data_IF_769493516747
#
_entry.id   IF_769493516747
#
_cell.length_a   1.000
_cell.length_b   1.000
_cell.length_c   1.000
_cell.angle_alpha   90.00
_cell.angle_beta   90.00
_cell.angle_gamma   90.00
#
_symmetry.space_group_name_H-M   'P 1'
#
loop_
_entity.id
_entity.type
_entity.pdbx_description
1 polymer ?
#
# COMPACT_ATOMS: atom_id res chain seq x y z
N UNK A 1 4.92 -25.59 -10.44
CA UNK A 1 6.13 -24.50 -10.80
C UNK A 1 5.71 -23.24 -9.82
N UNK A 2 6.53 -23.32 -8.71
CA UNK A 2 6.62 -22.03 -7.88
C UNK A 2 6.37 -20.92 -8.09
N UNK A 3 5.43 -19.54 -7.88
CA UNK A 3 6.04 -18.97 -8.04
C UNK A 3 6.83 -17.94 -7.25
N UNK A 4 7.40 -18.59 -6.61
CA UNK A 4 8.14 -17.22 -5.08
C UNK A 4 7.16 -16.68 -4.08
N UNK A 5 6.36 -16.62 -4.14
CA UNK A 5 5.09 -16.56 -3.17
C UNK A 5 4.74 -17.89 -2.93
N UNK A 6 5.67 -18.35 -1.37
CA UNK A 6 5.45 -19.23 -0.38
C UNK A 6 3.62 -18.60 0.32
N UNK A 7 2.72 -19.88 -0.02
CA UNK A 7 1.41 -19.48 1.13
C UNK A 7 2.05 -19.97 1.99
N UNK A 8 1.66 -19.40 3.45
CA UNK A 8 1.46 -19.68 4.78
C UNK A 8 0.21 -20.16 5.19
N UNK A 9 0.06 -21.78 5.92
CA UNK A 9 -1.39 -22.19 6.59
C UNK A 9 -1.70 -21.17 7.90
N UNK A 10 -0.94 -20.20 7.93
CA UNK A 10 -1.17 -19.41 8.98
C UNK A 10 -1.80 -17.93 8.85
N UNK A 11 -1.91 -17.90 7.39
CA UNK A 11 -2.56 -16.45 6.68
C UNK A 11 -3.56 -17.25 6.10
N UNK A 12 -4.66 -16.35 6.47
CA UNK A 12 -5.46 -16.80 5.54
C UNK A 12 -5.57 -15.39 4.29
N UNK A 13 -5.50 -15.75 3.22
CA UNK A 13 -5.67 -14.64 2.16
C UNK A 13 -6.68 -14.43 1.37
N UNK A 14 -7.45 -13.38 1.04
CA UNK A 14 -8.45 -12.77 0.63
C UNK A 14 -8.28 -12.02 -0.82
N UNK A 15 -9.13 -12.75 -1.29
CA UNK A 15 -8.63 -12.17 -3.29
C UNK A 15 -9.96 -11.31 -3.19
N UNK A 16 -10.04 -10.12 -3.72
CA UNK A 16 -10.81 -9.17 -4.43
C UNK A 16 -10.71 -9.41 -6.19
N UNK A 17 -11.81 -9.39 -6.70
CA UNK A 17 -12.16 -9.99 -8.08
C UNK A 17 -12.99 -8.20 -8.71
N UNK A 18 -12.36 -7.41 -9.29
CA UNK A 18 -13.80 -6.73 -10.10
C UNK A 18 -14.68 -7.19 -11.29
N UNK A 19 -15.89 -7.40 -11.11
CA UNK A 19 -16.42 -7.81 -11.86
C UNK A 19 -16.61 -7.79 -13.65
N UNK A 20 -16.14 -5.98 -13.61
CA UNK A 20 -15.66 -5.50 -14.95
C UNK A 20 -14.55 -6.12 -15.59
N UNK A 21 -14.71 -7.61 -15.85
CA UNK A 21 -13.54 -8.28 -16.97
C UNK A 21 -13.97 -10.14 -16.34
N UNK A 22 -14.43 -9.74 -16.12
CA UNK A 22 -14.70 -11.91 -15.93
C UNK A 22 -16.24 -12.11 -16.57
N UNK A 23 -16.08 -12.73 -17.16
CA UNK A 23 -17.29 -13.92 -18.13
C UNK A 23 -17.69 -14.57 -17.04
N UNK A 24 -17.93 -14.28 -15.69
CA UNK A 24 -18.62 -14.94 -14.49
C UNK A 24 -20.34 -14.16 -14.77
N UNK A 25 -20.39 -14.28 -15.62
CA UNK A 25 -21.85 -13.41 -15.99
C UNK A 25 -23.40 -13.99 -15.47
N UNK A 26 -23.55 -15.15 -14.88
CA UNK A 26 -24.70 -15.75 -14.54
C UNK A 26 -24.63 -16.24 -13.21
N UNK A 27 -24.05 -16.10 -12.64
CA UNK A 27 -24.62 -16.53 -11.05
C UNK A 27 -24.01 -16.06 -9.77
N UNK A 28 -23.81 -14.70 -9.37
CA UNK A 28 -23.32 -13.99 -8.70
C UNK A 28 -24.09 -12.20 -8.68
N UNK A 29 -25.03 -12.11 -7.91
CA UNK A 29 -25.60 -10.76 -7.52
C UNK A 29 -24.80 -10.71 -7.10
N UNK A 30 -23.82 -9.28 -7.37
CA UNK A 30 -22.89 -8.15 -6.73
C UNK A 30 -23.28 -7.72 -5.79
N UNK A 31 -24.84 -7.25 -5.69
CA UNK A 31 -25.69 -6.28 -4.98
C UNK A 31 -25.97 -6.89 -3.87
N UNK A 32 -26.48 -7.99 -3.66
CA UNK A 32 -27.15 -8.54 -2.61
C UNK A 32 -26.40 -9.57 -1.82
N UNK A 33 -25.07 -10.17 -2.33
CA UNK A 33 -24.89 -11.10 -1.56
C UNK A 33 -23.23 -11.47 -1.91
N UNK A 34 -22.28 -10.77 -2.00
CA UNK A 34 -20.60 -11.12 -1.83
C UNK A 34 -20.68 -12.08 -0.88
N UNK A 35 -20.49 -13.32 -1.41
CA UNK A 35 -20.29 -14.57 -0.26
C UNK A 35 -18.68 -14.55 -0.39
N UNK A 36 -17.94 -14.79 0.53
CA UNK A 36 -16.43 -15.43 0.62
C UNK A 36 -16.54 -16.80 -0.55
N UNK A 37 -15.87 -17.20 -1.19
CA UNK A 37 -15.50 -18.81 -2.11
C UNK A 37 -14.39 -19.19 -2.18
N UNK A 38 -14.45 -20.29 -2.33
CA UNK A 38 -13.33 -21.15 -2.34
C UNK A 38 -12.62 -20.90 -3.67
N UNK A 39 -11.37 -20.41 -3.84
CA UNK A 39 -10.41 -20.24 -4.91
C UNK A 39 -10.33 -21.59 -5.70
N UNK A 40 -10.61 -23.22 -5.40
CA UNK A 40 -10.10 -23.74 -6.00
C UNK A 40 -9.90 -24.46 -7.23
N UNK A 41 -11.06 -23.80 -7.95
CA UNK A 41 -10.66 -23.84 -9.24
C UNK A 41 -9.73 -23.31 -10.69
N UNK A 42 -9.08 -22.04 -9.92
CA UNK A 42 -8.29 -21.00 -10.88
C UNK A 42 -6.71 -21.11 -10.28
N UNK A 43 -6.94 -21.48 -8.69
CA UNK A 43 -5.45 -21.45 -8.11
C UNK A 43 -5.03 -22.93 -8.00
N UNK A 44 -5.29 -24.30 -8.57
CA UNK A 44 -4.82 -25.46 -8.53
C UNK A 44 -4.26 -25.50 -6.63
N UNK A 45 -3.20 -26.43 -7.14
CA UNK A 45 -2.34 -26.83 -5.67
C UNK A 45 -1.63 -25.81 -5.46
N UNK A 46 -1.35 -24.46 -5.65
CA UNK A 46 -1.00 -23.71 -4.85
C UNK A 46 -1.60 -22.96 -3.78
N UNK A 47 -3.04 -23.34 -3.35
CA UNK A 47 -3.64 -22.73 -2.58
C UNK A 47 -3.75 -24.16 -1.50
N UNK A 48 -3.01 -25.36 -1.83
CA UNK A 48 -3.50 -26.46 -0.79
C UNK A 48 -3.05 -26.62 0.91
N UNK A 49 -3.93 -26.56 1.51
CA UNK A 49 -3.62 -26.40 2.59
C UNK A 49 -3.53 -24.92 3.44
N UNK A 50 -3.82 -24.10 2.25
CA UNK A 50 -4.24 -22.68 2.95
C UNK A 50 -5.56 -22.09 2.96
N UNK A 51 -5.80 -21.41 3.77
CA UNK A 51 -6.91 -20.69 3.98
C UNK A 51 -7.25 -19.41 2.96
N UNK A 52 -8.21 -19.65 1.58
CA UNK A 52 -7.93 -18.77 0.95
C UNK A 52 -9.33 -18.31 0.79
N UNK A 53 -10.01 -17.25 0.48
CA UNK A 53 -11.27 -16.61 0.18
C UNK A 53 -11.64 -15.56 -0.99
N UNK A 54 -11.96 -15.38 -2.15
CA UNK A 54 -12.40 -15.14 -3.06
C UNK A 54 -13.79 -14.21 -2.97
N UNK A 55 -13.76 -12.70 -3.27
CA UNK A 55 -14.70 -11.80 -2.87
C UNK A 55 -15.25 -11.08 -4.18
N UNK A 56 -16.23 -11.31 -4.97
CA UNK A 56 -16.55 -10.37 -6.11
C UNK A 56 -17.16 -9.05 -5.87
N UNK A 57 -16.70 -8.12 -6.59
CA UNK A 57 -17.43 -6.51 -6.37
C UNK A 57 -17.48 -5.67 -7.83
N UNK A 58 -18.12 -5.18 -7.71
CA UNK A 58 -17.89 -3.82 -8.84
C UNK A 58 -16.86 -3.18 -8.97
N UNK A 59 -16.31 -2.48 -10.13
CA UNK A 59 -15.08 -1.73 -10.68
C UNK A 59 -15.26 -0.24 -9.53
N UNK A 60 -16.07 0.07 -8.14
CA UNK A 60 -15.46 1.11 -8.09
C UNK A 60 -14.45 1.28 -6.70
N UNK A 61 -14.03 2.31 -6.81
CA UNK A 61 -12.89 2.76 -5.60
C UNK A 61 -11.65 2.29 -5.09
N UNK A 62 -11.27 1.92 -6.60
CA UNK A 62 -9.91 1.59 -6.60
C UNK A 62 -8.67 0.17 -5.86
N UNK A 63 -8.24 0.75 -5.04
CA UNK A 63 -7.49 -0.05 -4.50
C UNK A 63 -8.26 0.15 -3.20
N UNK A 64 -8.95 1.20 -2.94
CA UNK A 64 -9.36 1.17 -1.46
C UNK A 64 -10.97 1.13 -1.62
N UNK A 65 -11.76 0.90 -3.05
CA UNK A 65 -12.83 0.17 -2.71
C UNK A 65 -12.50 -1.27 -2.50
N UNK A 66 -11.23 -2.25 -2.85
CA UNK A 66 -11.41 -3.65 -2.90
C UNK A 66 -11.34 -3.58 -1.40
N UNK A 67 -10.24 -2.90 -0.53
CA UNK A 67 -10.26 -3.06 0.42
C UNK A 67 -10.88 -2.52 1.50
N UNK A 68 -11.84 -1.45 1.32
CA UNK A 68 -13.42 -1.35 2.47
C UNK A 68 -14.10 -2.45 2.06
N UNK A 69 -14.19 -2.74 1.03
CA UNK A 69 -15.19 -4.47 0.79
C UNK A 69 -14.87 -5.75 1.59
N UNK A 70 -13.64 -5.77 1.76
CA UNK A 70 -13.10 -7.00 2.35
C UNK A 70 -13.14 -6.57 4.02
N UNK A 71 -12.71 -5.28 4.29
CA UNK A 71 -13.31 -5.11 5.78
C UNK A 71 -14.46 -5.22 5.99
N UNK A 72 -15.37 -4.58 5.81
CA UNK A 72 -16.65 -4.18 5.41
C UNK A 72 -17.69 -5.68 5.94
N UNK A 73 -16.91 -6.74 5.31
CA UNK A 73 -17.50 -8.28 5.28
C UNK A 73 -16.65 -8.50 6.50
N UNK A 74 -15.80 -8.23 6.78
CA UNK A 74 -15.02 -8.99 8.39
C UNK A 74 -15.70 -8.54 8.88
N UNK A 75 -16.38 -7.26 9.32
CA UNK A 75 -17.12 -6.68 10.51
C UNK A 75 -18.34 -7.19 10.12
N UNK A 76 -19.48 -7.01 9.02
CA UNK A 76 -20.38 -7.54 8.77
C UNK A 76 -20.66 -9.22 9.32
N UNK A 77 -20.18 -9.89 9.53
CA UNK A 77 -19.36 -11.71 10.07
C UNK A 77 -18.83 -11.37 11.32
N UNK A 78 -18.43 -10.21 12.01
CA UNK A 78 -18.19 -10.39 13.07
C UNK A 78 -16.27 -11.58 13.76
N UNK A 79 -16.01 -11.49 12.25
CA UNK A 79 -14.57 -11.85 11.55
C UNK A 79 -13.36 -11.07 11.83
N UNK A 80 -13.79 -9.60 11.72
CA UNK A 80 -12.80 -8.66 12.18
C UNK A 80 -11.30 -9.19 13.35
N UNK A 81 -12.58 -9.63 14.62
CA UNK A 81 -11.47 -9.96 15.46
C UNK A 81 -10.60 -10.87 16.14
N UNK A 82 -10.57 -11.80 14.69
CA UNK A 82 -10.25 -13.48 14.33
C UNK A 82 -8.59 -12.67 13.82
N UNK A 83 -8.34 -11.74 13.56
CA UNK A 83 -6.78 -11.49 12.68
C UNK A 83 -6.16 -10.30 13.94
N UNK A 84 -4.85 -10.53 13.80
CA UNK A 84 -3.94 -9.83 14.67
C UNK A 84 -3.23 -8.50 14.04
N UNK A 85 -3.00 -8.92 12.31
CA UNK A 85 -2.85 -8.03 11.39
C UNK A 85 -3.43 -8.28 10.00
N UNK A 86 -3.30 -6.92 9.54
CA UNK A 86 -3.90 -6.85 8.07
C UNK A 86 -3.02 -6.41 7.41
N UNK A 87 -3.05 -6.93 5.88
CA UNK A 87 -1.99 -6.72 5.43
C UNK A 87 -2.88 -6.31 3.91
N UNK A 88 -2.84 -4.94 3.36
CA UNK A 88 -3.02 -4.65 2.24
C UNK A 88 -1.91 -4.50 1.07
N UNK A 89 -2.68 -5.41 -0.23
CA UNK A 89 -1.95 -5.63 -1.74
C UNK A 89 -2.71 -4.76 -2.70
N UNK A 90 -1.86 -3.94 -3.46
CA UNK A 90 -2.16 -4.00 -4.66
C UNK A 90 -2.39 -4.77 -6.00
N UNK A 91 -3.31 -5.25 -6.64
CA UNK A 91 -3.03 -6.18 -7.81
C UNK A 91 -2.19 -5.88 -8.87
N UNK A 92 -1.80 -4.05 -8.87
CA UNK A 92 -0.90 -3.65 -9.99
C UNK A 92 0.73 -3.75 -9.30
N UNK A 93 0.63 -4.34 -8.31
CA UNK A 93 2.48 -4.79 -8.04
C UNK A 93 3.05 -5.33 -8.20
N UNK A 94 4.28 -5.76 -8.56
CA UNK A 94 5.06 -6.96 -9.06
C UNK A 94 5.97 -7.63 -7.38
N UNK A 95 6.04 -8.71 -6.90
CA UNK A 95 6.82 -8.74 -6.23
C UNK A 95 6.10 -10.65 -5.62
N UNK A 96 6.72 -11.00 -4.20
CA UNK A 96 7.41 -10.26 -3.47
C UNK A 96 8.92 -10.70 -4.20
N UNK A 97 9.86 -9.85 -3.87
CA UNK A 97 11.13 -9.69 -4.45
C UNK A 97 12.37 -9.44 -3.53
N UNK A 98 12.78 -11.01 -3.41
CA UNK A 98 13.96 -10.79 -2.55
C UNK A 98 15.25 -11.46 -3.61
N UNK A 99 16.32 -11.07 -2.45
CA UNK A 99 18.09 -11.29 -3.43
C UNK A 99 17.67 -12.41 -2.67
N UNK A 100 19.31 -12.98 -3.80
CA UNK A 100 19.25 -14.67 -3.73
C UNK A 100 19.66 -14.77 -2.43
N UNK A 101 20.25 -14.52 -1.16
CA UNK A 101 20.33 -14.78 -0.10
C UNK A 101 19.52 -14.68 1.17
N UNK A 102 18.06 -14.49 0.55
CA UNK A 102 17.11 -14.43 1.35
C UNK A 102 16.49 -15.98 1.65
N UNK A 103 16.56 -16.34 2.63
CA UNK A 103 16.20 -18.13 3.06
C UNK A 103 15.08 -18.33 2.78
N UNK A 104 14.21 -17.81 2.62
CA UNK A 104 12.73 -17.80 2.40
C UNK A 104 12.16 -18.43 3.95
N UNK A 105 12.91 -18.37 5.21
CA UNK A 105 12.12 -19.14 6.64
C UNK A 105 10.91 -18.38 6.87
N UNK A 106 11.11 -16.74 6.67
CA UNK A 106 9.83 -16.17 7.18
C UNK A 106 8.75 -15.75 6.16
N UNK A 107 7.65 -15.52 6.24
CA UNK A 107 6.77 -15.34 5.23
C UNK A 107 7.01 -13.64 4.97
N UNK A 108 6.80 -13.22 3.79
CA UNK A 108 6.98 -11.78 3.22
C UNK A 108 5.94 -10.94 4.27
N UNK A 109 5.12 -11.51 4.44
CA UNK A 109 4.01 -10.36 5.51
C UNK A 109 4.38 -9.96 6.70
N UNK A 110 5.81 -11.01 6.88
CA UNK A 110 6.58 -11.08 8.65
C UNK A 110 7.14 -9.22 8.73
N UNK A 111 7.70 -9.13 7.44
CA UNK A 111 8.81 -7.99 7.07
C UNK A 111 8.22 -6.70 7.01
N UNK A 112 6.54 -6.53 7.46
CA UNK A 112 5.70 -5.66 7.35
C UNK A 112 5.64 -5.31 8.85
N UNK A 113 4.79 -7.05 9.31
CA UNK A 113 3.97 -7.06 10.66
C UNK A 113 5.17 -7.05 11.70
N UNK A 114 6.33 -7.51 11.61
CA UNK A 114 7.40 -7.18 12.61
C UNK A 114 7.62 -5.41 12.90
N UNK A 115 7.71 -4.99 12.11
CA UNK A 115 7.54 -3.15 12.54
C UNK A 115 6.34 -2.69 13.20
N UNK A 116 5.31 -3.31 13.46
CA UNK A 116 4.33 -2.65 14.17
C UNK A 116 4.59 -3.25 15.80
N UNK A 117 4.62 -2.56 16.47
CA UNK A 117 5.02 -2.11 17.73
C UNK A 117 3.97 -1.11 18.54
N UNK A 118 4.48 -0.81 19.82
CA UNK A 118 3.27 -0.22 20.22
C UNK A 118 3.27 1.32 19.83
N UNK A 119 4.23 1.83 19.18
CA UNK A 119 4.46 3.05 18.61
C UNK A 119 3.82 2.92 17.06
N UNK A 120 4.37 2.53 16.68
CA UNK A 120 4.28 2.33 15.17
C UNK A 120 3.19 1.63 14.71
N UNK A 121 2.34 1.66 14.12
CA UNK A 121 0.72 1.00 14.11
C UNK A 121 0.48 0.64 12.10
N UNK A 122 0.99 1.31 11.53
CA UNK A 122 0.66 1.82 9.94
C UNK A 122 2.11 1.41 9.20
N UNK A 123 2.54 0.45 8.69
CA UNK A 123 3.66 -0.28 8.06
C UNK A 123 3.63 -0.05 6.23
N UNK A 124 4.28 0.98 5.56
CA UNK A 124 4.18 0.94 4.41
C UNK A 124 5.52 0.35 3.79
N UNK A 125 4.96 -0.06 2.81
CA UNK A 125 6.27 -0.56 1.73
C UNK A 125 7.08 0.81 1.42
N UNK A 126 6.62 1.91 1.63
CA UNK A 126 7.23 3.14 1.11
C UNK A 126 6.32 4.21 2.27
N UNK A 127 6.81 5.77 2.32
CA UNK A 127 6.11 6.81 2.69
C UNK A 127 6.71 7.72 1.63
N UNK A 128 5.66 8.49 1.22
CA UNK A 128 5.31 10.10 0.59
C UNK A 128 5.33 10.98 1.48
N UNK A 129 5.77 11.70 0.97
CA UNK A 129 5.27 13.11 1.77
C UNK A 129 5.21 14.39 1.21
N UNK A 130 3.62 14.66 0.59
CA UNK A 130 3.46 16.16 0.18
C UNK A 130 3.61 17.00 1.33
N UNK A 131 3.10 18.12 1.02
CA UNK A 131 4.33 19.69 1.33
C UNK A 131 3.20 20.59 1.08
N UNK A 132 2.73 21.54 2.46
CA UNK A 132 2.16 23.04 2.42
C UNK A 132 2.94 23.89 1.34
N UNK A 133 2.12 24.66 0.70
CA UNK A 133 2.64 25.67 -0.09
C UNK A 133 2.83 27.23 0.62
N UNK A 134 3.44 27.78 0.17
CA UNK A 134 3.52 29.02 1.30
C UNK A 134 2.43 30.07 1.37
N UNK A 135 2.27 30.28 2.49
CA UNK A 135 0.47 31.49 2.13
C UNK A 135 -0.86 30.29 2.77
N UNK A 136 -0.92 29.21 2.08
CA UNK A 136 -1.78 28.39 2.52
C UNK A 136 -1.78 28.07 4.21
N UNK A 137 -2.51 28.81 5.16
CA UNK A 137 -2.92 28.39 6.26
C UNK A 137 -4.55 27.87 6.42
N UNK A 138 -5.01 26.83 6.36
CA UNK A 138 -6.08 26.15 6.86
C UNK A 138 -6.53 26.39 8.13
N UNK A 139 -7.50 27.33 8.03
CA UNK A 139 -8.29 27.34 9.48
C UNK A 139 -8.41 26.29 10.34
N UNK A 140 -8.51 24.95 9.91
CA UNK A 140 -8.46 23.46 10.57
C UNK A 140 -7.34 22.80 10.38
N UNK A 141 -6.53 22.26 10.79
CA UNK A 141 -5.42 21.67 10.09
C UNK A 141 -5.97 20.13 9.42
N UNK A 142 -7.11 19.85 9.85
CA UNK A 142 -8.01 18.14 9.19
C UNK A 142 -8.06 19.08 7.82
N UNK A 143 -8.40 20.03 7.15
CA UNK A 143 -8.62 20.08 6.28
C UNK A 143 -6.90 20.54 4.87
N UNK A 144 -6.12 19.93 5.22
CA UNK A 144 -4.78 20.54 4.57
C UNK A 144 -4.46 19.79 3.42
N UNK A 145 -5.69 18.33 3.22
CA UNK A 145 -5.62 17.66 2.39
C UNK A 145 -6.45 17.57 0.71
N UNK A 146 -7.45 18.92 1.40
CA UNK A 146 -8.22 19.13 -0.70
C UNK A 146 -7.28 20.12 -0.81
N UNK A 147 -6.61 21.06 -0.21
CA UNK A 147 -5.78 22.46 -0.61
C UNK A 147 -4.78 22.39 -1.43
N UNK A 148 -4.07 20.81 -1.71
CA UNK A 148 -2.95 20.23 -2.13
C UNK A 148 -3.10 19.98 -3.76
N UNK A 149 -4.33 19.67 -4.31
CA UNK A 149 -4.70 19.38 -6.02
C UNK A 149 -4.84 20.65 -6.87
N UNK A 150 -5.23 21.73 -6.40
CA UNK A 150 -5.68 23.03 -7.00
C UNK A 150 -4.22 24.09 -7.36
N UNK A 151 -3.81 23.97 -6.69
CA UNK A 151 -2.33 24.83 -6.41
C UNK A 151 -0.98 23.96 -6.79
N UNK A 152 -0.91 22.75 -7.43
CA UNK A 152 0.31 21.53 -7.53
C UNK A 152 1.39 22.73 -8.01
N UNK A 153 2.09 23.22 -7.13
CA UNK A 153 3.54 23.65 -7.52
C UNK A 153 4.46 22.76 -6.69
N UNK A 154 5.51 22.42 -7.03
CA UNK A 154 6.69 21.84 -6.44
C UNK A 154 6.60 22.60 -4.77
N UNK A 155 6.60 21.39 -3.89
CA UNK A 155 6.61 22.20 -2.45
C UNK A 155 7.83 22.95 -2.16
N UNK A 156 8.02 24.03 -1.55
CA UNK A 156 9.23 24.84 -1.19
C UNK A 156 9.63 23.82 -0.42
N UNK A 157 10.89 23.41 -0.34
CA UNK A 157 11.83 23.22 0.24
C UNK A 157 12.49 23.55 1.57
N UNK A 158 11.54 24.49 1.85
CA UNK A 158 11.74 25.10 3.54
C UNK A 158 11.52 24.08 4.46
N UNK A 159 11.57 24.22 5.42
CA UNK A 159 12.03 23.56 6.37
C UNK A 159 10.04 24.22 8.06
N UNK A 160 9.88 25.22 6.84
CA UNK A 160 8.74 26.01 7.88
C UNK A 160 7.24 25.64 7.36
N UNK A 161 7.15 24.73 6.42
CA UNK A 161 5.97 23.64 6.20
C UNK A 161 5.45 22.96 6.78
N UNK A 162 4.40 22.30 7.16
CA UNK A 162 4.05 20.91 7.44
C UNK A 162 4.20 19.85 6.51
N UNK A 163 4.46 19.00 6.23
CA UNK A 163 5.30 17.93 5.79
C UNK A 163 3.49 17.08 5.99
N UNK A 164 2.63 16.49 5.05
CA UNK A 164 1.80 15.31 5.11
C UNK A 164 2.42 14.06 4.71
N UNK A 165 3.15 13.51 5.74
CA UNK A 165 3.78 11.99 5.83
C UNK A 165 2.62 11.08 5.55
N UNK A 166 2.63 10.11 4.08
CA UNK A 166 1.59 9.15 4.17
C UNK A 166 1.86 7.85 3.74
N UNK A 167 1.81 7.07 4.54
CA UNK A 167 2.05 5.75 3.60
C UNK A 167 1.21 5.38 2.49
N UNK A 168 1.89 5.10 1.46
CA UNK A 168 1.28 4.46 0.30
C UNK A 168 0.59 3.43 0.32
N UNK A 169 -0.89 3.36 -0.68
CA UNK A 169 -1.76 2.13 -0.89
C UNK A 169 -1.25 1.01 -1.37
N UNK A 170 -0.12 0.89 -2.05
CA UNK A 170 -0.18 -0.17 -3.14
C UNK A 170 0.50 -1.40 -2.13
N UNK A 171 1.19 -1.19 -1.11
CA UNK A 171 1.20 -2.23 0.42
C UNK A 171 1.64 -1.76 1.26
N UNK A 172 0.75 -2.23 2.55
CA UNK A 172 1.06 -2.00 4.12
C UNK A 172 0.10 -2.69 4.84
N UNK A 173 0.75 -2.99 5.61
CA UNK A 173 0.50 -3.63 7.08
C UNK A 173 0.20 -2.22 8.51
N UNK A 174 -1.37 -3.04 8.87
CA UNK A 174 -1.68 -2.50 10.49
C UNK A 174 -2.04 -3.40 11.07
N UNK A 175 -2.21 -3.46 12.37
CA UNK A 175 -2.33 -4.32 13.59
C UNK A 175 -4.26 -4.10 13.69
N UNK A 176 -4.71 -4.83 15.09
CA UNK A 176 -6.14 -4.76 15.20
C UNK A 176 -6.60 -3.01 15.91
N UNK A 177 -5.78 -2.59 16.55
CA UNK A 177 -5.76 -1.13 17.03
C UNK A 177 -5.95 -0.53 15.80
N UNK A 178 -5.14 -0.12 14.68
CA UNK A 178 -4.46 0.70 13.55
C UNK A 178 -6.54 0.00 12.67
N UNK A 179 -6.53 -1.27 12.65
CA UNK A 179 -7.69 -1.25 11.75
C UNK A 179 -8.91 -0.62 12.72
N UNK A 180 -9.41 -0.58 13.42
CA UNK A 180 -10.38 -0.16 14.25
C UNK A 180 -10.40 1.45 14.01
N UNK A 181 -9.44 2.30 14.63
CA UNK A 181 -9.18 3.40 14.11
C UNK A 181 -9.62 3.99 12.87
N UNK A 182 -9.16 2.93 12.03
CA UNK A 182 -9.24 3.74 10.12
C UNK A 182 -10.93 3.03 10.21
N UNK A 183 -11.49 2.11 10.49
CA UNK A 183 -12.78 1.80 10.59
C UNK A 183 -13.60 2.87 11.24
N UNK A 184 -13.53 3.48 12.63
CA UNK A 184 -14.23 4.43 13.40
C UNK A 184 -13.86 5.73 12.43
N UNK A 185 -12.79 5.96 11.67
CA UNK A 185 -12.53 7.35 10.91
C UNK A 185 -13.38 6.97 9.53
N UNK A 186 -14.30 6.17 9.09
CA UNK A 186 -14.50 5.90 7.65
C UNK A 186 -13.64 5.63 6.14
N UNK A 187 -12.43 5.33 6.75
CA UNK A 187 -11.24 5.25 5.79
C UNK A 187 -11.98 3.95 4.94
N UNK A 188 -12.23 2.58 5.56
CA UNK A 188 -12.95 1.71 5.02
C UNK A 188 -14.49 1.46 4.81
N UNK A 189 -14.87 2.95 4.88
CA UNK A 189 -16.57 3.24 4.37
C UNK A 189 -16.90 2.30 3.25
N UNK A 190 -17.59 1.08 3.20
CA UNK A 190 -18.10 0.50 1.66
C UNK A 190 -19.10 1.01 1.27
N UNK A 191 -20.27 1.58 2.26
CA UNK A 191 -21.37 1.90 1.83
C UNK A 191 -21.35 3.35 1.44
N UNK A 192 -20.60 4.04 1.30
CA UNK A 192 -19.64 5.19 0.91
C UNK A 192 -18.26 5.23 0.22
N UNK A 193 -18.28 4.59 -0.91
CA UNK A 193 -17.63 4.87 -2.08
C UNK A 193 -17.15 5.83 -2.75
N UNK A 194 -15.73 6.29 -2.16
CA UNK A 194 -15.13 7.59 -3.30
C UNK A 194 -14.73 6.76 -4.29
N UNK A 195 -14.74 7.57 -5.53
CA UNK A 195 -14.13 6.95 -6.75
C UNK A 195 -13.65 7.99 -7.85
N UNK A 196 -13.42 8.88 -7.57
CA UNK A 196 -12.76 10.05 -8.23
C UNK A 196 -11.44 10.08 -7.58
N UNK A 197 -10.11 10.06 -8.76
CA UNK A 197 -9.39 9.98 -8.06
C UNK A 197 -8.51 10.45 -7.28
N UNK A 198 -8.48 12.05 -6.97
CA UNK A 198 -7.77 13.03 -6.39
C UNK A 198 -8.60 12.64 -4.83
N UNK A 199 -10.47 12.32 -4.83
CA UNK A 199 -10.50 12.40 -3.12
C UNK A 199 -10.09 10.98 -2.72
N UNK A 200 -9.76 10.22 -3.67
CA UNK A 200 -9.29 8.62 -3.02
C UNK A 200 -7.55 8.88 -2.49
N UNK A 201 -7.08 9.61 -2.77
CA UNK A 201 -5.62 9.99 -2.88
C UNK A 201 -5.96 10.81 -0.99
N UNK A 202 -6.50 11.58 -1.15
CA UNK A 202 -6.85 12.63 -0.06
C UNK A 202 -6.98 12.19 0.67
N UNK A 203 -8.65 11.51 1.01
CA UNK A 203 -9.68 10.86 1.99
C UNK A 203 -9.15 10.11 2.03
N UNK A 204 -8.62 9.46 1.76
CA UNK A 204 -8.28 7.54 1.71
C UNK A 204 -6.76 7.01 1.98
N UNK A 205 -6.09 7.59 1.10
CA UNK A 205 -4.20 7.02 1.14
C UNK A 205 -3.71 8.13 2.48
N UNK A 206 -4.00 9.46 1.74
CA UNK A 206 -3.52 10.29 3.15
C UNK A 206 -3.82 10.54 4.22
N UNK A 207 -5.56 10.53 4.32
CA UNK A 207 -5.96 10.60 5.45
C UNK A 207 -6.13 9.03 6.39
N UNK A 208 -5.50 8.32 5.89
CA UNK A 208 -5.45 7.27 6.70
C UNK A 208 -3.93 7.22 7.69
N UNK A 209 -3.11 8.04 7.13
CA UNK A 209 -1.87 8.17 7.97
C UNK A 209 -2.47 9.59 8.82
N UNK A 210 -2.88 10.29 8.49
CA UNK A 210 -3.29 11.31 9.02
C UNK A 210 -4.08 11.23 10.30
N UNK A 211 -4.89 10.25 10.56
CA UNK A 211 -5.87 9.36 11.61
C UNK A 211 -5.14 8.94 12.40
N UNK A 212 -3.98 7.70 11.96
CA UNK A 212 -2.98 7.36 12.72
C UNK A 212 -2.18 8.40 13.20
N UNK A 213 -1.65 9.46 12.81
CA UNK A 213 -1.04 10.91 13.83
C UNK A 213 -1.69 11.80 14.34
N UNK A 214 -2.93 11.51 14.53
CA UNK A 214 -3.64 12.25 15.45
C UNK A 214 -4.28 11.48 16.56
N UNK A 215 -3.91 9.83 16.49
CA UNK A 215 -4.69 9.18 17.56
C UNK A 215 -3.08 8.76 18.37
N UNK A 216 -1.82 9.93 17.67
CA UNK A 216 -1.02 9.36 19.17
C UNK A 216 0.23 8.30 18.24
N UNK A 217 -0.32 7.28 17.59
CA UNK A 217 -0.03 6.63 16.62
C UNK A 217 1.36 7.06 15.57
N UNK A 218 2.55 6.65 15.24
CA UNK A 218 3.64 6.34 14.75
C UNK A 218 2.84 5.63 13.12
N UNK A 219 3.59 6.27 12.43
CA UNK A 219 3.62 5.23 10.69
C UNK A 219 5.23 5.13 10.76
N UNK A 220 5.60 4.30 9.53
CA UNK A 220 6.98 3.63 9.18
C UNK A 220 6.26 3.32 7.72
N UNK A 221 7.71 2.35 7.56
CA UNK A 221 8.17 1.96 5.84
C UNK A 221 9.06 1.02 6.28
N UNK A 222 9.49 0.38 4.95
CA UNK A 222 10.66 -0.83 4.57
C UNK A 222 11.83 0.23 4.42
N UNK A 223 11.61 1.47 4.08
CA UNK A 223 12.49 2.40 3.71
C UNK A 223 13.73 2.08 4.85
N UNK A 224 14.85 2.08 4.68
CA UNK A 224 15.85 2.17 5.43
C UNK A 224 16.02 4.16 5.83
N UNK A 225 15.79 4.51 4.92
CA UNK A 225 15.68 6.12 4.69
C UNK A 225 14.54 7.21 5.84
N UNK A 226 13.53 5.84 6.23
CA UNK A 226 12.59 6.70 7.04
C UNK A 226 12.70 5.84 8.40
N UNK A 227 13.40 4.68 8.78
CA UNK A 227 13.77 3.75 9.76
C UNK A 227 13.80 5.06 11.33
N UNK A 228 13.13 4.73 12.27
CA UNK A 228 13.35 5.54 13.27
C UNK A 228 12.84 6.87 13.29
N UNK A 229 12.47 7.28 12.40
CA UNK A 229 11.82 8.76 12.07
C UNK A 229 10.51 8.87 13.00
N UNK A 230 10.48 9.71 13.71
CA UNK A 230 8.82 10.12 14.42
C UNK A 230 8.22 11.15 13.68
N UNK A 231 7.24 10.72 12.57
CA UNK A 231 6.15 10.97 11.85
C UNK A 231 5.63 12.04 12.29
N UNK A 232 4.65 12.23 14.00
CA UNK A 232 4.18 12.95 14.46
C UNK A 232 4.31 14.08 15.05
N UNK A 233 6.02 14.43 14.90
CA UNK A 233 6.38 16.21 15.32
C UNK A 233 6.79 16.55 14.12
N UNK A 234 7.23 17.95 14.16
CA UNK A 234 7.38 18.65 12.90
C UNK A 234 8.67 18.96 12.36
N UNK A 235 9.60 17.89 12.88
CA UNK A 235 11.36 17.62 12.49
C UNK A 235 11.03 16.49 11.67
N UNK A 236 10.41 16.13 11.57
CA UNK A 236 10.49 14.37 10.65
C UNK A 236 10.55 15.26 9.15
N UNK A 237 10.38 16.03 8.30
CA UNK A 237 11.13 16.76 7.32
C UNK A 237 12.56 16.94 6.96
N UNK A 238 12.74 17.77 8.28
CA UNK A 238 14.29 18.34 8.31
C UNK A 238 14.95 16.63 8.44
N UNK A 239 14.44 16.01 8.85
CA UNK A 239 15.37 14.52 9.65
C UNK A 239 15.46 13.65 8.26
N UNK A 240 14.56 13.55 7.50
CA UNK A 240 14.97 12.84 5.89
C UNK A 240 15.84 13.80 5.46
N UNK A 241 15.66 14.97 4.81
CA UNK A 241 16.69 15.83 4.07
C UNK A 241 17.85 15.53 4.88
N UNK A 242 17.92 15.50 6.33
CA UNK A 242 19.88 15.14 6.92
C UNK A 242 19.86 13.84 6.10
N UNK A 243 19.22 12.79 6.07
CA UNK A 243 18.80 11.28 5.06
C UNK A 243 19.34 12.04 3.98
N UNK A 244 19.66 12.41 3.37
CA UNK A 244 19.70 12.09 1.91
C UNK A 244 18.51 11.92 0.76
N UNK A 245 17.26 11.88 2.00
CA UNK A 245 15.74 11.62 1.56
C UNK A 245 14.83 12.86 1.26
N UNK A 246 14.02 12.47 0.07
CA UNK A 246 13.57 13.43 -0.79
C UNK A 246 12.29 12.76 -1.13
N UNK A 247 11.25 12.64 0.20
CA UNK A 247 9.91 11.86 0.12
C UNK A 247 8.96 12.42 -0.38
N UNK A 248 9.15 13.43 -1.30
CA UNK A 248 7.69 13.53 -2.35
C UNK A 248 7.80 12.62 -3.34
N UNK A 249 8.34 11.50 -4.03
CA UNK A 249 8.85 11.22 -4.53
C UNK A 249 9.10 10.06 -4.82
N UNK A 250 9.33 9.47 -3.88
CA UNK A 250 10.29 7.99 -3.37
C UNK A 250 10.33 7.00 -4.82
N UNK A 251 9.53 6.55 -5.16
CA UNK A 251 9.23 5.87 -6.29
C UNK A 251 9.95 6.14 -8.05
N UNK A 252 10.54 7.48 -7.53
CA UNK A 252 10.70 8.41 -8.77
C UNK A 252 12.15 8.69 -8.72
N UNK A 253 12.96 8.97 -10.13
CA UNK A 253 14.15 8.80 -9.91
C UNK A 253 14.70 9.90 -9.09
N UNK A 254 16.11 9.89 -8.14
CA UNK A 254 16.71 11.19 -7.15
C UNK A 254 16.35 11.28 -5.82
N UNK A 255 14.72 10.72 -5.67
CA UNK A 255 14.05 10.76 -4.66
C UNK A 255 14.62 10.21 -2.87
N UNK A 256 15.42 8.88 -3.67
CA UNK A 256 15.98 7.95 -2.52
C UNK A 256 18.07 8.35 -2.49
N UNK A 257 17.97 9.10 -1.72
CA UNK A 257 20.04 9.35 -1.95
C UNK A 257 20.39 9.45 -3.43
N UNK A 258 19.32 10.47 -4.30
CA UNK A 258 19.85 10.84 -5.63
C UNK A 258 19.85 9.60 -6.43
N UNK A 259 19.21 8.43 -6.52
CA UNK A 259 18.75 6.59 -6.77
C UNK A 259 17.33 6.80 -6.81
N UNK A 260 17.12 5.09 -7.36
CA UNK A 260 15.77 4.90 -6.67
C UNK A 260 15.34 3.97 -5.54
N UNK A 261 14.82 3.82 -4.66
CA UNK A 261 14.57 2.58 -3.95
C UNK A 261 14.82 1.04 -4.37
N UNK A 262 15.77 0.38 -4.26
CA UNK A 262 16.32 -1.16 -4.93
C UNK A 262 14.28 -1.98 -4.54
N UNK A 263 14.17 -2.81 -5.57
CA UNK A 263 12.96 -3.57 -5.62
C UNK A 263 12.96 -4.70 -4.46
N UNK A 264 14.32 -4.93 -3.83
CA UNK A 264 14.39 -5.72 -2.84
C UNK A 264 14.21 -4.88 -1.30
N UNK A 265 13.91 -3.92 -1.49
CA UNK A 265 13.84 -3.27 0.13
C UNK A 265 12.21 -2.59 0.11
N UNK A 266 11.72 -2.35 -1.22
CA UNK A 266 10.44 -1.81 -0.60
C UNK A 266 9.70 -4.04 -0.95
N UNK A 267 10.05 -5.01 -1.20
CA UNK A 267 9.84 -6.13 -1.22
C UNK A 267 8.51 -6.07 -2.60
N UNK A 268 7.74 -5.38 -2.83
CA UNK A 268 6.53 -4.89 -3.98
C UNK A 268 7.25 -3.63 -5.16
N UNK A 269 6.72 -4.01 -5.97
CA UNK A 269 6.80 -2.28 -6.72
C UNK A 269 5.95 -2.63 -7.91
N UNK A 270 4.97 -1.34 -8.31
CA UNK A 270 3.92 -0.94 -8.68
C UNK A 270 4.48 -0.93 -10.23
N UNK A 271 4.07 -1.72 -11.30
CA UNK A 271 4.58 -2.59 -12.52
C UNK A 271 3.93 -1.77 -13.49
N UNK A 272 3.34 -1.03 -13.30
CA UNK A 272 2.24 0.14 -14.21
C UNK A 272 3.06 1.34 -14.21
N UNK A 273 4.27 2.29 -13.68
CA UNK A 273 4.47 3.12 -13.81
C UNK A 273 5.96 3.32 -14.56
N UNK A 274 4.99 3.46 -15.98
CA UNK A 274 5.96 3.51 -17.22
C UNK A 274 6.62 4.91 -17.19
N UNK A 275 7.34 5.28 -16.87
CA UNK A 275 8.79 5.43 -17.88
C UNK A 275 9.02 6.29 -19.17
N UNK A 276 7.82 7.48 -19.24
CA UNK A 276 8.15 8.64 -19.96
C UNK A 276 8.26 10.35 -19.99
N UNK A 277 9.19 10.29 -18.59
CA UNK A 277 10.34 11.31 -18.54
C UNK A 277 11.53 11.94 -19.45
N UNK A 278 11.31 12.32 -20.55
CA UNK A 278 12.13 12.30 -21.67
C UNK A 278 13.64 12.90 -21.04
N UNK A 279 14.90 12.71 -21.01
CA UNK A 279 15.43 13.03 -20.19
C UNK A 279 16.33 12.48 -19.07
N UNK A 280 15.46 11.60 -18.59
CA UNK A 280 16.36 11.06 -17.51
C UNK A 280 16.33 9.20 -17.75
N UNK A 281 17.66 9.17 -17.38
CA UNK A 281 18.21 7.55 -17.48
C UNK A 281 17.93 6.12 -16.74
N UNK A 282 16.80 6.51 -16.03
CA UNK A 282 16.39 5.81 -14.75
C UNK A 282 15.58 5.35 -14.66
N UNK A 283 14.30 5.02 -15.60
CA UNK A 283 13.73 4.02 -15.67
C UNK A 283 13.98 3.04 -15.94
N UNK A 284 14.93 2.52 -16.19
CA UNK A 284 15.72 1.43 -16.91
C UNK A 284 15.87 0.36 -15.84
N UNK A 285 16.22 0.45 -14.54
CA UNK A 285 16.28 -0.44 -13.62
C UNK A 285 15.50 -1.43 -13.54
N UNK A 286 13.83 -1.20 -12.78
CA UNK A 286 12.91 -2.10 -12.20
C UNK A 286 12.75 -2.41 -13.46
N UNK A 287 12.29 -2.09 -14.46
CA UNK A 287 11.60 -2.53 -15.69
C UNK A 287 12.65 -3.71 -16.33
N UNK A 288 13.55 -3.68 -16.28
CA UNK A 288 15.04 -4.61 -16.99
C UNK A 288 15.43 -5.57 -15.85
N UNK A 289 15.51 -5.10 -14.80
CA UNK A 289 15.10 -6.34 -13.82
C UNK A 289 13.36 -7.08 -14.11
N UNK A 290 12.79 -6.91 -13.87
CA UNK A 290 11.39 -7.59 -14.04
C UNK A 290 11.70 -8.47 -15.92
N UNK A 291 12.23 -7.74 -16.53
CA UNK A 291 12.20 -8.63 -17.84
C UNK A 291 13.34 -9.52 -18.03
N UNK A 292 14.50 -8.99 -17.06
CA UNK A 292 15.48 -10.24 -16.93
C UNK A 292 14.87 -11.15 -16.40
N UNK A 293 14.42 -11.30 -14.70
CA UNK A 293 13.51 -11.94 -14.42
C UNK A 293 12.51 -12.91 -14.58
N UNK A 294 12.19 -12.30 -16.01
CA UNK A 294 11.34 -12.95 -16.48
C UNK A 294 11.73 -13.79 -17.63
N UNK A 295 12.61 -13.49 -18.24
CA UNK A 295 13.25 -14.12 -19.39
C UNK A 295 14.29 -15.09 -18.45
N UNK A 296 14.44 -15.34 -17.45
CA UNK A 296 15.30 -16.38 -16.73
C UNK A 296 14.59 -17.30 -16.14
N UNK A 297 13.04 -16.83 -15.61
CA UNK A 297 11.74 -18.00 -15.41
C UNK A 297 11.40 -18.45 -16.77
N UNK A 298 11.70 -18.09 -18.09
CA UNK A 298 11.19 -19.08 -19.04
C UNK A 298 12.48 -19.75 -19.80
N UNK A 299 13.99 -19.36 -19.09
CA UNK A 299 15.39 -20.68 -19.25
C UNK A 299 15.64 -21.28 -18.44
N UNK A 300 14.74 -21.18 -17.54
CA UNK A 300 14.59 -22.32 -16.65
C UNK A 300 13.96 -23.16 -16.46
N UNK A 301 12.78 -23.24 -17.45
CA UNK A 301 11.64 -24.50 -17.79
C UNK A 301 12.63 -25.42 -18.77
N UNK A 302 13.86 -25.92 -18.98
CA UNK A 302 14.39 -26.63 -19.85
C UNK A 302 15.26 -27.23 -18.52
#
# INVERSE_FOLDING_TARGET
MDNGVKYDKDVDYMFVVNIDGFSLKSEVDSKTNPSFFSPSEKFGNALEGVSAKLMMRDNVGRDFGGYSCVVDRLVSNGLINEYDYFVFLNQTVTGPLFPRWYDNKRHWSNLFTDLINEKDKLIGATINCYGRMKGDQPKDPRIGSHLIWDNYKEPTMDDTHPWAPHVQSFCFAMDRTAIEIAIDNNIFDYNNIVDDYPSIVVEKEMRLSEVMLSNGYNIASLLDCSYGIDFRGVNHGKEARERGWQPWNDIYCHAYFDEKCHPYETVFVKSNRSTNAPGVRSPFHTARFMKWKKNQKEKRKL
#
